data_IF_980431055135
#
_entry.id   IF_980431055135
#
_cell.length_a   1.000
_cell.length_b   1.000
_cell.length_c   1.000
_cell.angle_alpha   90.00
_cell.angle_beta   90.00
_cell.angle_gamma   90.00
#
_symmetry.space_group_name_H-M   'P 1'
#
loop_
_entity.id
_entity.type
_entity.pdbx_description
1 polymer ?
#
# COMPACT_ATOMS: atom_id res chain seq x y z
N UNK A 1 -11.60 3.17 -20.54
CA UNK A 1 -11.54 3.12 -18.84
C UNK A 1 -10.18 2.89 -18.33
N UNK A 2 -9.05 3.63 -17.90
CA UNK A 2 -8.26 2.93 -17.38
C UNK A 2 -8.11 1.69 -16.20
N UNK A 3 -9.14 1.79 -15.93
CA UNK A 3 -9.24 0.04 -14.75
C UNK A 3 -9.30 -0.74 -15.63
N UNK A 4 -10.15 -1.04 -17.27
CA UNK A 4 -9.95 -2.01 -17.71
C UNK A 4 -8.56 -2.52 -18.79
N UNK A 5 -7.83 -1.61 -19.28
CA UNK A 5 -6.79 -1.53 -19.38
C UNK A 5 -5.67 -2.31 -18.90
N UNK A 6 -5.91 -1.99 -17.23
CA UNK A 6 -4.85 -2.68 -16.05
C UNK A 6 -4.97 -3.81 -15.40
N UNK A 7 -6.16 -4.61 -15.89
CA UNK A 7 -7.26 -5.47 -15.63
C UNK A 7 -7.61 -5.68 -14.10
N UNK A 8 -8.06 -4.51 -14.04
CA UNK A 8 -7.94 -4.32 -11.98
C UNK A 8 -9.50 -5.26 -11.96
N UNK A 9 -9.05 -6.02 -10.82
CA UNK A 9 -10.19 -6.73 -10.68
C UNK A 9 -10.73 -5.91 -9.21
N UNK A 10 -12.02 -5.98 -8.97
CA UNK A 10 -12.62 -5.32 -7.32
C UNK A 10 -12.87 -6.51 -6.67
N UNK A 11 -11.99 -6.75 -5.62
CA UNK A 11 -12.62 -7.54 -4.49
C UNK A 11 -12.70 -6.52 -3.45
N UNK A 12 -13.90 -6.19 -2.73
CA UNK A 12 -14.19 -5.60 -1.72
C UNK A 12 -13.04 -6.11 -0.88
N UNK A 13 -12.61 -4.87 -0.17
CA UNK A 13 -11.78 -5.66 1.07
C UNK A 13 -12.35 -6.20 2.36
N UNK A 14 -13.08 -7.24 2.36
CA UNK A 14 -13.33 -8.05 3.28
C UNK A 14 -12.65 -8.99 3.48
N UNK A 15 -11.55 -8.77 4.82
CA UNK A 15 -10.67 -9.63 5.69
C UNK A 15 -9.39 -9.50 4.77
N UNK A 16 -8.73 -8.64 4.81
CA UNK A 16 -6.94 -8.81 4.64
C UNK A 16 -6.58 -7.99 5.66
N UNK A 17 -6.17 -8.28 6.79
CA UNK A 17 -5.43 -8.52 7.89
C UNK A 17 -4.02 -9.18 7.42
N UNK A 18 -3.59 -8.06 5.79
CA UNK A 18 -2.47 -8.57 5.20
C UNK A 18 -1.53 -8.01 6.44
N UNK A 19 -0.34 -8.62 7.49
CA UNK A 19 0.25 -8.14 8.02
C UNK A 19 1.35 -7.63 7.44
N UNK A 20 0.98 -5.91 6.50
CA UNK A 20 1.99 -5.50 6.02
C UNK A 20 3.30 -5.30 6.64
N UNK A 21 3.44 -5.34 8.32
CA UNK A 21 4.85 -5.26 8.65
C UNK A 21 5.92 -6.70 8.19
N UNK A 22 5.05 -7.36 8.02
CA UNK A 22 5.71 -8.49 7.43
C UNK A 22 6.76 -8.63 6.42
N UNK A 23 5.91 -7.21 5.19
CA UNK A 23 6.85 -7.14 4.11
C UNK A 23 7.59 -6.30 4.01
N UNK A 24 7.96 -5.43 5.17
CA UNK A 24 9.08 -4.44 5.22
C UNK A 24 10.63 -5.35 6.08
N UNK A 25 10.28 -5.99 6.54
CA UNK A 25 11.38 -6.62 7.57
C UNK A 25 12.71 -7.45 6.77
N UNK A 26 12.97 -7.06 5.61
CA UNK A 26 14.20 -7.40 5.28
C UNK A 26 14.98 -5.51 4.93
N UNK A 27 14.99 -4.40 5.07
CA UNK A 27 15.45 -3.25 4.80
C UNK A 27 15.31 -2.61 5.87
N UNK A 28 14.86 -2.38 7.04
CA UNK A 28 15.42 -1.54 8.37
C UNK A 28 15.37 -2.27 9.49
N UNK A 29 16.91 -2.21 9.80
CA UNK A 29 17.58 -2.23 11.40
C UNK A 29 16.57 -1.75 12.68
N UNK A 30 16.11 -3.06 13.21
CA UNK A 30 15.67 -2.80 14.43
C UNK A 30 16.22 -1.67 15.44
N UNK A 31 15.15 -0.83 15.77
CA UNK A 31 15.11 -0.28 16.87
C UNK A 31 14.72 -0.46 17.99
N UNK A 32 15.12 -1.35 18.87
CA UNK A 32 14.68 -1.57 20.24
C UNK A 32 14.32 -0.02 20.91
N UNK A 33 13.11 -0.17 20.92
CA UNK A 33 13.03 0.96 22.28
C UNK A 33 12.53 0.74 23.79
N UNK A 34 13.19 0.64 24.45
CA UNK A 34 12.99 0.37 25.88
C UNK A 34 11.99 1.30 26.49
N UNK A 35 10.92 1.06 26.74
CA UNK A 35 10.36 1.86 27.52
C UNK A 35 9.82 0.82 28.95
N UNK A 36 10.35 1.72 29.47
CA UNK A 36 10.28 1.75 31.37
C UNK A 36 9.07 1.24 31.64
N UNK A 37 8.20 0.97 32.02
CA UNK A 37 7.12 0.88 32.80
C UNK A 37 7.26 1.57 34.01
N UNK A 38 6.36 2.67 34.23
CA UNK A 38 5.57 2.99 35.87
C UNK A 38 4.32 2.79 35.89
N UNK A 39 4.27 1.66 36.37
CA UNK A 39 2.75 1.27 37.07
C UNK A 39 2.37 2.54 37.68
N UNK A 40 0.54 2.68 37.40
CA UNK A 40 -0.25 3.58 37.63
C UNK A 40 -1.68 3.50 37.35
N UNK A 41 -2.32 2.60 38.80
CA UNK A 41 -3.70 2.30 38.52
C UNK A 41 -4.87 2.89 37.40
N UNK A 42 -5.46 3.26 36.39
CA UNK A 42 -6.65 3.62 35.64
C UNK A 42 -7.32 2.32 35.60
N UNK A 43 -8.63 2.59 36.68
CA UNK A 43 -9.67 1.63 36.20
C UNK A 43 -10.39 1.92 35.13
N UNK A 44 -10.85 0.93 34.21
CA UNK A 44 -11.77 0.51 32.93
C UNK A 44 -13.09 1.07 33.81
N UNK A 45 -13.90 1.87 33.10
CA UNK A 45 -15.41 2.12 32.96
C UNK A 45 -15.79 1.61 31.53
N UNK A 46 -16.98 0.95 32.07
CA UNK A 46 -17.27 0.52 29.98
C UNK A 46 -18.05 1.67 29.25
N UNK A 47 -17.37 2.54 28.62
CA UNK A 47 -17.62 3.49 27.71
C UNK A 47 -15.96 3.59 27.33
N UNK A 48 -15.59 2.76 26.68
CA UNK A 48 -14.29 2.67 25.28
C UNK A 48 -14.84 2.73 24.48
N UNK A 49 -15.79 3.93 24.04
CA UNK A 49 -15.51 4.36 22.34
C UNK A 49 -14.42 4.97 22.21
N UNK A 50 -14.01 3.97 21.59
CA UNK A 50 -12.48 4.35 20.77
C UNK A 50 -13.33 5.72 19.43
N UNK A 51 -12.59 6.60 19.85
CA UNK A 51 -12.28 7.92 18.50
C UNK A 51 -12.17 7.14 17.88
N UNK A 52 -13.20 7.59 16.45
CA UNK A 52 -13.11 7.51 15.45
C UNK A 52 -11.72 8.19 14.55
N UNK A 53 -10.61 6.94 14.83
CA UNK A 53 -9.55 7.78 13.93
C UNK A 53 -9.69 7.90 12.71
N UNK A 54 -10.46 9.42 12.22
CA UNK A 54 -9.97 9.73 11.01
C UNK A 54 -10.07 10.85 10.69
N UNK A 55 -8.93 10.97 11.01
CA UNK A 55 -7.77 12.52 10.22
C UNK A 55 -8.40 12.74 8.13
N UNK A 56 -9.21 12.23 8.25
CA UNK A 56 -9.09 11.78 6.60
C UNK A 56 -8.50 10.85 6.07
N UNK A 57 -7.30 9.64 7.02
CA UNK A 57 -6.25 8.95 6.47
C UNK A 57 -7.43 7.53 6.14
N UNK A 58 -6.82 6.69 5.31
CA UNK A 58 -7.38 5.66 5.04
C UNK A 58 -6.15 5.12 3.67
N UNK A 59 -6.18 3.60 4.03
CA UNK A 59 -5.61 2.92 3.37
C UNK A 59 -6.21 2.49 2.11
N UNK A 60 -6.06 2.06 0.93
CA UNK A 60 -6.67 1.26 -0.18
C UNK A 60 -5.64 0.55 -0.50
N UNK A 61 -6.35 -1.29 -0.80
CA UNK A 61 -5.43 -2.14 -1.57
C UNK A 61 -6.39 -2.68 -2.76
N UNK A 62 -4.95 -2.15 -3.52
CA UNK A 62 -5.64 -2.52 -5.33
C UNK A 62 -4.24 -3.63 -5.41
N UNK A 63 -5.37 -4.73 -6.16
CA UNK A 63 -4.89 -5.87 -6.59
C UNK A 63 -5.05 -6.27 -8.14
N UNK A 64 -3.70 -6.52 -8.61
CA UNK A 64 -4.22 -7.15 -10.30
C UNK A 64 -3.69 -8.40 -10.35
N UNK A 65 -4.25 -9.81 -10.72
CA UNK A 65 -3.94 -10.84 -10.70
C UNK A 65 -3.02 -11.21 -12.07
N UNK A 66 -3.37 -10.53 -13.14
CA UNK A 66 -2.31 -10.60 -14.57
C UNK A 66 -0.66 -9.90 -14.17
N UNK A 67 0.26 -10.05 -15.05
CA UNK A 67 1.62 -8.79 -15.35
C UNK A 67 0.96 -8.12 -15.92
N UNK A 68 1.54 -7.07 -15.71
CA UNK A 68 1.35 -5.44 -16.14
C UNK A 68 2.23 -5.27 -16.73
N UNK A 69 1.69 -4.65 -18.24
CA UNK A 69 2.66 -3.81 -19.02
C UNK A 69 3.70 -2.77 -18.24
N UNK A 70 4.95 -2.43 -17.95
CA UNK A 70 5.89 -1.48 -17.57
C UNK A 70 5.61 0.01 -17.56
N UNK A 71 5.18 0.05 -18.95
CA UNK A 71 4.80 1.78 -19.67
C UNK A 71 3.40 1.86 -19.17
N UNK A 72 2.36 1.02 -18.90
CA UNK A 72 1.22 1.03 -18.68
C UNK A 72 1.35 1.58 -16.78
N UNK A 73 1.86 0.73 -16.34
CA UNK A 73 2.27 0.56 -14.93
C UNK A 73 2.70 2.16 -14.65
N UNK A 74 3.51 3.18 -14.98
CA UNK A 74 4.59 3.33 -14.60
C UNK A 74 3.64 5.14 -15.15
N UNK A 75 3.31 5.03 -16.27
CA UNK A 75 1.98 6.09 -16.56
C UNK A 75 1.12 6.50 -15.97
N UNK A 76 0.20 4.76 -14.99
CA UNK A 76 -0.66 5.12 -14.04
C UNK A 76 -0.39 5.26 -12.99
N UNK A 77 0.33 5.34 -12.18
CA UNK A 77 1.55 5.80 -10.82
C UNK A 77 1.85 7.20 -11.20
N UNK A 78 2.45 7.55 -12.67
CA UNK A 78 2.45 9.20 -12.49
C UNK A 78 1.49 9.65 -12.44
N UNK A 79 0.26 9.16 -13.08
CA UNK A 79 -1.11 9.97 -13.26
C UNK A 79 -1.44 10.57 -11.91
N UNK A 80 -1.48 8.97 -11.04
CA UNK A 80 -2.04 9.51 -9.51
C UNK A 80 -0.99 10.32 -8.70
N UNK A 81 0.45 10.33 -9.03
CA UNK A 81 1.40 11.35 -8.33
C UNK A 81 1.19 12.76 -8.89
N UNK A 82 0.80 12.86 -10.10
CA UNK A 82 0.56 14.10 -11.03
C UNK A 82 -0.58 14.73 -10.48
N UNK A 83 -1.88 13.83 -9.98
CA UNK A 83 -3.08 14.61 -9.67
C UNK A 83 -3.78 13.94 -8.52
N UNK A 84 -2.79 13.71 -7.70
CA UNK A 84 -3.31 13.18 -6.25
C UNK A 84 -2.28 13.27 -5.05
N UNK A 85 -0.74 13.42 -5.54
CA UNK A 85 0.75 13.54 -4.77
C UNK A 85 0.89 14.21 -3.30
N UNK A 86 -0.41 15.33 -3.25
CA UNK A 86 -0.44 16.22 -2.04
C UNK A 86 -1.39 15.17 -0.78
N UNK A 87 -2.28 14.32 -1.35
CA UNK A 87 -2.87 13.11 -0.91
C UNK A 87 -2.77 12.28 -0.55
N UNK A 88 -1.67 11.70 -1.82
CA UNK A 88 -0.88 10.65 -1.57
C UNK A 88 -0.41 10.71 -0.10
N UNK A 89 0.09 9.91 1.14
CA UNK A 89 0.86 10.00 1.97
C UNK A 89 2.12 8.64 1.88
N UNK A 90 1.57 7.85 1.26
CA UNK A 90 2.94 6.58 0.77
C UNK A 90 1.71 5.77 -0.09
N UNK A 91 3.07 5.25 -1.12
CA UNK A 91 2.81 3.95 -1.89
C UNK A 91 3.63 3.01 -1.04
N UNK A 92 3.25 1.35 -1.35
CA UNK A 92 4.10 0.55 -1.54
C UNK A 92 3.49 -0.31 -2.23
N UNK A 93 4.36 -1.06 -3.33
CA UNK A 93 3.78 -1.96 -4.10
C UNK A 93 5.16 -3.59 -4.47
N UNK A 94 4.16 -4.15 -4.67
CA UNK A 94 4.89 -5.56 -5.17
C UNK A 94 4.19 -5.91 -6.32
N UNK A 95 5.10 -5.83 -7.64
CA UNK A 95 4.17 -5.71 -9.18
C UNK A 95 4.62 -7.06 -9.65
N UNK A 96 3.52 -7.68 -10.69
CA UNK A 96 4.13 -8.59 -11.33
C UNK A 96 4.26 -7.59 -12.99
N UNK A 97 5.83 -7.66 -12.94
CA UNK A 97 6.09 -6.89 -14.23
C UNK A 97 6.38 -7.78 -15.19
N UNK A 98 5.51 -7.18 -16.71
CA UNK A 98 5.48 -8.43 -18.28
C UNK A 98 6.85 -8.78 -18.45
N UNK A 99 7.37 -10.19 -18.76
CA UNK A 99 8.57 -10.13 -18.82
C UNK A 99 9.50 -10.23 -18.45
N UNK A 100 9.42 -9.86 -16.18
CA UNK A 100 10.16 -10.01 -15.61
C UNK A 100 10.15 -11.31 -14.70
N UNK A 101 10.91 -12.35 -13.67
CA UNK A 101 10.85 -13.51 -13.46
C UNK A 101 10.24 -13.19 -12.10
N UNK A 102 10.92 -12.41 -11.56
CA UNK A 102 11.03 -11.51 -10.13
C UNK A 102 9.92 -10.70 -9.83
N UNK A 103 9.26 -10.22 -8.64
CA UNK A 103 8.50 -9.10 -8.68
C UNK A 103 9.30 -7.87 -8.49
N UNK A 104 8.63 -7.04 -9.02
CA UNK A 104 9.03 -5.54 -8.52
C UNK A 104 9.02 -4.82 -7.37
N UNK A 105 9.22 -4.70 -5.89
CA UNK A 105 8.98 -3.47 -5.23
C UNK A 105 9.19 -2.12 -5.99
N UNK A 106 8.30 -1.26 -5.38
CA UNK A 106 8.03 0.27 -5.65
C UNK A 106 7.21 0.80 -4.49
N UNK A 107 7.85 1.81 -4.24
CA UNK A 107 7.57 2.77 -3.32
C UNK A 107 7.51 4.34 -3.60
N UNK A 108 6.46 4.92 -2.94
CA UNK A 108 5.50 6.57 -2.89
C UNK A 108 5.82 6.93 -1.78
N UNK A 109 6.05 8.39 -1.88
CA UNK A 109 5.54 9.11 -0.79
C UNK A 109 5.18 10.53 -1.19
N UNK A 110 3.90 10.82 -0.90
CA UNK A 110 3.16 11.94 -1.76
C UNK A 110 3.88 11.82 -3.60
N UNK A 111 4.49 13.08 -3.74
CA UNK A 111 4.48 13.46 -5.61
C UNK A 111 6.03 12.35 -5.85
N UNK A 112 6.67 11.77 -4.73
CA UNK A 112 8.17 10.94 -5.48
C UNK A 112 7.24 9.29 -5.43
N UNK A 113 7.99 9.49 -6.47
CA UNK A 113 8.09 7.53 -6.78
C UNK A 113 9.90 7.25 -6.39
N UNK A 114 9.85 6.41 -6.01
CA UNK A 114 11.46 5.87 -5.53
C UNK A 114 11.78 5.01 -6.64
N UNK A 115 12.92 4.43 -6.93
CA UNK A 115 13.04 3.43 -7.86
C UNK A 115 12.79 2.40 -7.33
N UNK A 116 12.31 1.89 -8.98
CA UNK A 116 11.84 0.20 -8.71
C UNK A 116 12.75 -0.74 -8.64
N UNK A 117 12.33 -1.72 -7.31
CA UNK A 117 13.80 -2.50 -7.48
C UNK A 117 13.40 -4.01 -7.53
N UNK A 118 13.92 -4.88 -8.34
CA UNK A 118 13.76 -6.12 -8.34
C UNK A 118 13.66 -6.73 -6.99
N UNK A 119 12.81 -7.65 -6.38
CA UNK A 119 12.93 -8.71 -5.59
C UNK A 119 13.89 -9.87 -5.32
N UNK A 120 14.39 -10.18 -4.52
CA UNK A 120 14.80 -12.02 -4.73
C UNK A 120 14.21 -12.88 -5.24
N UNK A 121 12.84 -13.16 -4.99
CA UNK A 121 11.99 -14.17 -4.82
C UNK A 121 10.38 -13.48 -4.68
N UNK A 122 9.06 -14.17 -4.90
CA UNK A 122 7.96 -13.73 -4.77
C UNK A 122 7.81 -13.86 -3.44
N UNK A 123 7.08 -13.15 -2.38
CA UNK A 123 6.72 -12.90 -1.10
C UNK A 123 5.40 -14.53 -0.92
N UNK A 124 4.81 -15.45 -1.38
CA UNK A 124 4.04 -16.13 -1.46
C UNK A 124 3.56 -16.94 -2.78
N UNK A 125 3.44 -17.33 -2.76
CA UNK A 125 2.83 -18.04 -4.16
C UNK A 125 2.12 -17.60 -4.75
N UNK A 126 0.98 -16.64 -4.53
CA UNK A 126 0.38 -15.72 -5.19
C UNK A 126 0.82 -14.46 -5.98
N UNK A 127 0.95 -14.65 -7.31
CA UNK A 127 1.91 -13.88 -7.84
C UNK A 127 1.63 -12.97 -8.32
N UNK A 128 0.31 -12.33 -8.07
CA UNK A 128 -0.83 -11.20 -8.29
C UNK A 128 0.26 -9.84 -7.87
N UNK A 129 -0.12 -8.96 -8.25
CA UNK A 129 0.44 -7.15 -7.55
C UNK A 129 -0.54 -6.90 -6.82
N UNK A 130 0.36 -6.15 -6.14
CA UNK A 130 -0.37 -5.57 -5.06
C UNK A 130 0.19 -4.49 -4.58
N UNK A 131 -0.82 -3.29 -4.48
CA UNK A 131 -0.35 -1.97 -3.82
C UNK A 131 -1.18 -1.43 -2.79
N UNK A 132 -0.69 -1.06 -1.60
CA UNK A 132 -0.92 -0.02 -1.05
C UNK A 132 -0.91 1.05 -0.89
N UNK A 133 -1.86 2.24 -1.38
CA UNK A 133 -1.99 3.65 -0.99
C UNK A 133 -2.86 4.40 0.55
N UNK A 134 -1.22 4.89 0.73
CA UNK A 134 -1.85 5.48 2.52
C UNK A 134 -2.38 6.79 1.69
N UNK A 135 -3.53 7.51 1.90
CA UNK A 135 -4.26 8.94 1.26
C UNK A 135 -4.91 9.36 2.55
N UNK A 136 -5.44 10.75 2.10
CA UNK A 136 -6.09 11.51 3.02
C UNK A 136 -7.10 12.23 1.92
N UNK A 137 -8.29 12.00 2.72
CA UNK A 137 -9.41 12.35 1.98
C UNK A 137 -9.54 12.31 0.18
N UNK A 138 -9.10 11.09 -0.40
CA UNK A 138 -9.22 10.84 -1.47
C UNK A 138 -9.98 9.01 -1.27
N UNK A 139 -11.08 8.93 -2.59
CA UNK A 139 -11.88 7.64 -2.53
C UNK A 139 -11.31 6.73 -3.81
N UNK A 140 -10.92 5.62 -3.32
CA UNK A 140 -10.31 4.38 -4.17
C UNK A 140 -10.44 4.61 -5.31
N UNK A 141 -11.88 5.11 -5.62
CA UNK A 141 -12.08 5.22 -7.28
C UNK A 141 -11.13 6.13 -8.05
N UNK A 142 -11.03 7.26 -7.35
CA UNK A 142 -9.16 8.28 -7.66
C UNK A 142 -7.98 7.44 -7.95
N UNK A 143 -8.02 6.43 -7.30
CA UNK A 143 -6.20 5.47 -7.95
C UNK A 143 -6.80 4.62 -8.85
N UNK A 144 -7.61 4.63 -8.85
CA UNK A 144 -7.94 3.57 -9.91
C UNK A 144 -8.85 3.85 -11.40
N UNK A 145 -9.18 4.93 -11.56
CA UNK A 145 -9.70 5.68 -12.74
C UNK A 145 -9.08 6.97 -13.01
N UNK A 146 -7.43 6.74 -12.74
CA UNK A 146 -6.63 7.66 -12.65
C UNK A 146 -5.55 7.21 -13.73
#
# INVERSE_FOLDING_TARGET
DAAELIGLRDRAAADASVDVAHWHARSSTAHDHDHTHCDADHRHGPDCARPAHDGGIRAHCIRVETPMDWDVLSSWLGSVAYHHGDKLLRLKAVVHVRGEALPVAMHGVQRWLHEAEPLPAWPDADRGSRFVFIVRDLPRAALTDA
#
